data_IF_920742803458
#
_entry.id   IF_920742803458
#
_cell.length_a   1.000
_cell.length_b   1.000
_cell.length_c   1.000
_cell.angle_alpha   90.00
_cell.angle_beta   90.00
_cell.angle_gamma   90.00
#
_symmetry.space_group_name_H-M   'P 1'
#
loop_
_entity.id
_entity.type
_entity.pdbx_description
1 polymer ?
#
# COMPACT_ATOMS: atom_id res chain seq x y z
N UNK A 1 -13.81 -0.04 19.13
CA UNK A 1 -13.04 0.15 17.66
C UNK A 1 -14.13 -1.47 17.12
N UNK A 2 -14.36 -1.58 15.59
CA UNK A 2 -14.87 -2.59 14.97
C UNK A 2 -13.57 -4.01 14.82
N UNK A 3 -13.53 -5.03 14.22
CA UNK A 3 -12.87 -6.46 14.52
C UNK A 3 -12.11 -5.58 12.44
N UNK A 4 -10.94 -6.24 12.32
CA UNK A 4 -10.46 -5.71 10.89
C UNK A 4 -11.46 -6.69 9.97
N UNK A 5 -11.60 -6.31 8.63
CA UNK A 5 -12.46 -6.80 7.71
C UNK A 5 -11.23 -7.34 6.56
N UNK A 6 -10.91 -8.33 5.90
CA UNK A 6 -10.19 -8.48 5.04
C UNK A 6 -11.12 -9.77 4.59
N UNK A 7 -10.39 -9.52 2.93
CA UNK A 7 -10.92 -9.93 1.90
C UNK A 7 -11.10 -11.98 2.08
N UNK A 8 -9.82 -12.19 2.95
CA UNK A 8 -9.75 -14.14 3.69
C UNK A 8 -9.79 -13.61 4.70
N UNK A 9 -10.01 -12.64 5.21
CA UNK A 9 -10.40 -12.36 6.70
C UNK A 9 -9.04 -12.86 7.64
N UNK A 10 -7.83 -12.52 7.01
CA UNK A 10 -6.39 -12.52 7.62
C UNK A 10 -5.81 -11.01 7.19
N UNK A 11 -5.09 -10.98 6.08
CA UNK A 11 -4.79 -9.93 5.33
C UNK A 11 -4.85 -9.09 4.46
N UNK A 12 -5.18 -10.00 3.14
CA UNK A 12 -5.36 -9.44 2.06
C UNK A 12 -6.39 -8.30 2.01
N UNK A 13 -5.97 -7.91 1.09
CA UNK A 13 -7.01 -6.01 1.04
C UNK A 13 -8.24 -6.44 -0.05
N UNK A 14 -9.60 -5.96 0.64
CA UNK A 14 -10.80 -6.70 0.29
C UNK A 14 -11.09 -6.29 -1.46
N UNK A 15 -11.04 -6.72 -2.52
CA UNK A 15 -11.78 -6.54 -3.71
C UNK A 15 -13.23 -6.63 -4.12
N UNK A 16 -13.98 -7.28 -3.38
CA UNK A 16 -15.44 -7.37 -3.00
C UNK A 16 -15.54 -6.72 -2.47
N UNK A 17 -17.08 -6.31 -2.88
CA UNK A 17 -17.76 -5.57 -1.93
C UNK A 17 -18.78 -6.65 -0.65
N UNK A 18 -19.10 -6.03 0.25
CA UNK A 18 -19.71 -6.49 1.26
C UNK A 18 -21.42 -7.08 0.46
N UNK A 19 -21.65 -6.66 -0.50
CA UNK A 19 -22.52 -6.85 -0.88
C UNK A 19 -22.90 -8.14 -1.97
N UNK A 20 -21.32 -8.67 -2.30
CA UNK A 20 -20.98 -9.52 -2.98
C UNK A 20 -21.41 -11.15 -2.50
N UNK A 21 -21.68 -12.28 -3.14
CA UNK A 21 -22.63 -13.20 -2.88
C UNK A 21 -21.86 -14.43 -3.89
N UNK A 22 -21.72 -15.56 -3.26
CA UNK A 22 -21.01 -16.54 -4.36
C UNK A 22 -21.37 -16.71 -5.83
N UNK A 23 -22.56 -16.66 -5.62
CA UNK A 23 -23.37 -16.97 -7.38
C UNK A 23 -23.35 -15.28 -7.91
N UNK A 24 -22.84 -14.30 -7.64
CA UNK A 24 -22.95 -12.84 -8.40
C UNK A 24 -21.51 -12.07 -7.30
N UNK A 25 -20.17 -12.40 -7.69
CA UNK A 25 -19.46 -11.21 -7.76
C UNK A 25 -19.74 -9.81 -7.76
N UNK A 26 -19.30 -8.98 -6.89
CA UNK A 26 -19.50 -7.37 -7.05
C UNK A 26 -17.74 -7.26 -6.40
N UNK A 27 -17.31 -6.74 -8.11
CA UNK A 27 -15.89 -5.92 -7.21
C UNK A 27 -16.05 -4.05 -6.66
N UNK A 28 -14.79 -3.87 -5.60
CA UNK A 28 -14.80 -2.66 -5.37
C UNK A 28 -14.78 -2.17 -6.56
N UNK A 29 -15.12 -0.46 -6.59
CA UNK A 29 -14.23 0.34 -7.58
C UNK A 29 -13.01 0.53 -7.32
N UNK A 30 -12.23 1.10 -8.25
CA UNK A 30 -10.62 1.79 -8.01
C UNK A 30 -10.60 2.24 -6.91
N UNK A 31 -9.79 2.94 -6.20
CA UNK A 31 -9.62 4.00 -5.04
C UNK A 31 -9.64 5.50 -6.35
N UNK A 32 -8.97 5.46 -7.25
CA UNK A 32 -8.44 5.92 -9.26
C UNK A 32 -10.27 6.44 -9.43
N UNK A 33 -11.19 4.89 -9.45
CA UNK A 33 -12.41 5.87 -9.82
C UNK A 33 -13.35 6.37 -9.18
N UNK A 34 -12.80 6.15 -7.58
CA UNK A 34 -13.94 6.67 -6.54
C UNK A 34 -13.54 8.40 -6.29
N UNK A 35 -11.66 8.52 -6.04
CA UNK A 35 -11.64 9.68 -6.29
C UNK A 35 -11.80 10.46 -7.89
N UNK A 36 -12.03 10.08 -8.94
CA UNK A 36 -12.44 10.95 -9.78
C UNK A 36 -13.90 11.14 -10.35
N UNK A 37 -14.79 10.12 -9.74
CA UNK A 37 -16.22 10.50 -9.54
C UNK A 37 -16.66 11.11 -8.28
N UNK A 38 -16.20 11.33 -6.81
CA UNK A 38 -16.45 11.96 -5.96
C UNK A 38 -15.70 13.25 -5.52
N UNK A 39 -14.32 13.42 -6.03
CA UNK A 39 -13.27 14.81 -5.21
C UNK A 39 -13.65 15.73 -6.66
N UNK A 40 -14.27 16.97 -6.31
CA UNK A 40 -14.43 17.93 -6.98
C UNK A 40 -13.37 19.03 -6.56
N UNK A 41 -12.41 19.55 -7.61
CA UNK A 41 -11.55 20.45 -7.47
C UNK A 41 -12.04 21.25 -7.97
N UNK A 42 -12.21 22.04 -6.76
CA UNK A 42 -12.70 23.82 -6.23
C UNK A 42 -12.04 24.51 -5.48
N UNK A 43 -11.48 25.23 -6.56
CA UNK A 43 -10.80 26.57 -5.67
C UNK A 43 -11.77 26.99 -4.84
N UNK A 44 -11.97 26.89 -3.17
CA UNK A 44 -13.07 27.46 -2.75
C UNK A 44 -11.94 27.86 -1.19
N UNK A 45 -12.29 29.34 -0.83
CA UNK A 45 -11.35 29.68 0.58
C UNK A 45 -12.46 29.77 1.44
N UNK A 46 -11.83 29.08 2.82
CA UNK A 46 -13.14 29.22 3.78
C UNK A 46 -13.32 30.70 5.00
N UNK A 47 -14.07 31.55 4.50
CA UNK A 47 -14.38 32.74 5.35
C UNK A 47 -13.75 33.12 6.67
N UNK A 48 -14.10 31.41 7.64
CA UNK A 48 -13.60 31.54 8.78
C UNK A 48 -12.56 30.43 9.32
N UNK A 49 -11.94 30.11 8.25
CA UNK A 49 -10.54 29.11 8.82
C UNK A 49 -9.78 29.33 8.20
N UNK A 50 -8.32 30.06 8.43
CA UNK A 50 -6.75 29.82 8.01
C UNK A 50 -6.54 28.37 7.86
N UNK A 51 -5.37 28.93 6.98
CA UNK A 51 -5.06 27.31 6.74
C UNK A 51 -3.99 26.87 7.22
N UNK A 52 -3.73 27.53 8.48
CA UNK A 52 -2.99 26.99 9.81
C UNK A 52 -3.92 25.82 10.88
N UNK A 53 -5.19 26.09 10.15
CA UNK A 53 -5.80 24.53 10.84
C UNK A 53 -5.45 23.25 10.32
N UNK A 54 -5.55 23.62 8.83
CA UNK A 54 -5.03 22.16 8.17
C UNK A 54 -3.09 21.53 8.61
N UNK A 55 -2.68 22.93 8.21
CA UNK A 55 -1.17 23.04 8.68
C UNK A 55 -1.15 21.90 10.00
N UNK A 56 -1.81 22.67 11.57
CA UNK A 56 -1.33 22.39 12.91
C UNK A 56 -2.66 20.59 13.12
N UNK A 57 -3.81 20.15 12.03
CA UNK A 57 -3.81 18.78 12.19
C UNK A 57 -2.94 17.83 11.37
N UNK A 58 -2.03 18.24 10.56
CA UNK A 58 -1.16 17.26 10.10
C UNK A 58 0.17 17.26 10.66
N UNK A 59 0.62 18.06 11.89
CA UNK A 59 1.59 17.84 12.95
C UNK A 59 1.05 17.11 13.84
N UNK A 60 -0.29 17.57 14.24
CA UNK A 60 -1.01 16.49 15.38
C UNK A 60 -1.04 15.22 14.95
N UNK A 61 -1.66 14.76 13.84
CA UNK A 61 -1.11 13.25 12.75
C UNK A 61 -0.20 12.47 12.71
N UNK A 62 1.08 13.15 12.76
CA UNK A 62 2.47 13.17 12.52
C UNK A 62 2.70 12.64 14.28
N UNK A 63 2.17 13.27 14.66
CA UNK A 63 2.72 12.87 16.52
C UNK A 63 1.86 11.47 17.09
N UNK A 64 0.75 11.59 16.76
CA UNK A 64 0.05 10.08 16.82
C UNK A 64 0.24 9.16 16.28
N UNK A 65 0.49 9.10 15.43
CA UNK A 65 0.77 8.09 14.11
C UNK A 65 1.69 7.90 13.04
N UNK A 66 2.56 6.73 12.52
CA UNK A 66 3.23 6.56 11.65
C UNK A 66 2.88 4.89 11.36
N UNK A 67 2.37 4.71 10.21
CA UNK A 67 2.41 3.24 9.61
C UNK A 67 3.61 3.54 8.58
N UNK A 68 4.36 2.47 8.78
CA UNK A 68 5.64 2.21 7.52
C UNK A 68 4.84 1.43 6.15
N UNK A 69 5.95 1.33 4.97
CA UNK A 69 5.32 0.67 4.08
C UNK A 69 6.92 -0.12 3.77
N UNK A 70 6.60 -0.93 2.97
CA UNK A 70 7.94 -1.43 2.34
C UNK A 70 8.87 -1.30 1.27
N UNK A 71 7.68 0.18 0.82
CA UNK A 71 8.98 1.13 -0.12
C UNK A 71 9.66 2.24 0.83
N UNK A 72 9.36 3.05 1.65
CA UNK A 72 9.90 4.00 2.46
C UNK A 72 11.00 4.11 2.71
N UNK A 73 11.80 2.73 2.97
CA UNK A 73 12.93 3.08 3.81
C UNK A 73 13.92 2.98 2.88
N UNK A 74 13.81 3.08 1.55
CA UNK A 74 15.19 2.77 0.55
C UNK A 74 15.76 4.41 0.39
N UNK A 75 15.02 5.63 0.36
CA UNK A 75 15.81 7.22 -0.27
C UNK A 75 16.83 7.81 1.20
N UNK A 76 16.22 7.36 2.79
CA UNK A 76 16.41 7.56 3.87
C UNK A 76 17.54 6.78 4.13
N UNK A 77 17.77 5.84 3.64
CA UNK A 77 19.30 4.73 3.91
C UNK A 77 20.47 6.11 3.32
N UNK A 78 19.85 5.42 1.60
CA UNK A 78 21.34 5.90 0.80
C UNK A 78 21.81 7.76 1.49
N UNK A 79 21.06 8.14 1.74
CA UNK A 79 21.19 9.84 2.26
C UNK A 79 22.12 9.31 3.55
N UNK A 80 21.41 8.65 4.84
CA UNK A 80 22.45 8.71 5.41
C UNK A 80 23.46 7.71 5.66
N UNK A 81 23.33 6.70 4.33
CA UNK A 81 24.99 5.48 4.32
C UNK A 81 25.95 6.63 3.70
N UNK A 82 25.47 7.82 3.63
CA UNK A 82 26.85 8.84 2.71
C UNK A 82 26.87 9.41 4.11
N UNK A 83 27.34 9.34 5.19
CA UNK A 83 27.63 10.51 6.42
C UNK A 83 27.96 9.43 8.18
N UNK A 84 27.59 8.34 7.92
CA UNK A 84 27.70 7.19 8.65
C UNK A 84 28.23 5.75 7.86
N UNK A 85 29.85 5.70 8.34
CA UNK A 85 30.48 4.54 7.73
C UNK A 85 30.26 3.50 8.86
N UNK A 86 29.03 3.74 9.44
CA UNK A 86 29.16 2.27 10.32
C UNK A 86 27.98 1.22 10.54
N UNK A 87 28.08 -0.11 10.57
CA UNK A 87 27.38 -1.02 10.21
C UNK A 87 25.88 -0.76 11.00
N UNK A 88 25.38 0.14 11.35
CA UNK A 88 24.13 0.45 12.59
C UNK A 88 22.92 0.65 11.78
N UNK A 89 23.07 1.47 10.35
CA UNK A 89 22.21 1.45 9.79
C UNK A 89 21.45 0.60 8.66
N UNK A 90 22.00 -0.44 8.24
CA UNK A 90 21.56 -1.48 7.42
C UNK A 90 20.34 -2.64 7.55
N UNK A 91 20.14 -1.96 9.06
CA UNK A 91 18.39 -3.21 9.27
C UNK A 91 17.09 -2.90 9.56
N UNK A 92 16.64 -1.62 8.43
CA UNK A 92 15.84 -0.76 8.31
C UNK A 92 14.87 -1.11 6.78
N UNK A 93 16.22 -1.18 5.83
CA UNK A 93 15.22 -1.70 4.40
C UNK A 93 14.98 -3.28 4.96
N UNK A 94 14.08 -3.49 3.75
CA UNK A 94 13.81 -4.54 3.35
C UNK A 94 14.49 -5.09 2.03
N UNK A 95 15.83 -5.24 2.37
CA UNK A 95 16.11 -5.30 1.24
C UNK A 95 16.00 -7.13 0.58
N UNK A 96 15.20 -6.37 -0.97
CA UNK A 96 14.59 -7.43 -1.81
C UNK A 96 16.10 -7.36 -2.69
N UNK A 97 16.53 -8.72 -2.27
CA UNK A 97 17.41 -9.18 -2.85
C UNK A 97 17.57 -8.98 -4.58
N UNK A 98 18.21 -8.49 -5.17
CA UNK A 98 17.72 -8.00 -7.26
C UNK A 98 18.45 -9.69 -7.72
N UNK A 99 17.40 -10.22 -8.10
CA UNK A 99 17.23 -11.58 -8.33
C UNK A 99 18.28 -11.89 -9.71
N UNK A 100 18.88 -10.68 -10.63
CA UNK A 100 20.42 -10.49 -11.63
C UNK A 100 21.38 -9.99 -10.66
N UNK A 101 21.63 -9.86 -9.59
CA UNK A 101 22.61 -8.98 -8.51
C UNK A 101 22.55 -9.27 -6.98
N UNK A 102 22.67 -10.38 -6.45
CA UNK A 102 22.91 -10.78 -5.23
C UNK A 102 23.53 -9.58 -4.11
N UNK A 103 24.37 -8.73 -4.63
CA UNK A 103 25.03 -7.49 -4.17
C UNK A 103 24.27 -6.14 -3.88
N UNK A 104 23.26 -6.36 -4.64
CA UNK A 104 22.27 -4.87 -4.90
C UNK A 104 20.97 -5.54 -4.50
N UNK A 105 20.26 -4.49 -3.96
CA UNK A 105 18.70 -4.13 -2.92
C UNK A 105 17.65 -3.17 -4.29
N UNK A 106 16.95 -4.32 -4.59
CA UNK A 106 16.08 -3.33 -5.34
C UNK A 106 14.41 -2.77 -4.89
N UNK A 107 14.33 -1.67 -5.09
CA UNK A 107 13.09 -1.06 -5.05
C UNK A 107 11.83 -1.34 -4.94
N UNK A 108 11.15 -2.35 -4.10
CA UNK A 108 10.04 -2.65 -5.23
C UNK A 108 8.98 -1.87 -5.87
N UNK A 109 8.79 -1.70 -7.19
CA UNK A 109 8.15 -1.21 -7.80
C UNK A 109 6.96 -2.21 -8.12
N UNK A 110 5.46 -1.43 -7.86
CA UNK A 110 4.24 -1.91 -7.92
C UNK A 110 3.31 -1.50 -9.47
N UNK A 111 3.74 -0.69 -9.82
CA UNK A 111 2.91 0.03 -10.70
C UNK A 111 4.30 -0.34 -12.31
N UNK A 112 4.16 -1.64 -12.99
CA UNK A 112 4.79 -1.61 -13.64
C UNK A 112 4.76 -1.42 -15.22
N UNK A 113 5.49 -0.59 -16.25
CA UNK A 113 4.65 0.16 -17.56
C UNK A 113 4.43 -0.82 -18.49
N UNK A 114 4.94 -2.21 -18.66
CA UNK A 114 4.35 -3.64 -19.40
C UNK A 114 3.53 -4.69 -18.53
N UNK A 115 2.65 -4.75 -18.10
CA UNK A 115 2.09 -5.83 -17.22
C UNK A 115 2.18 -7.06 -18.01
N UNK A 116 3.22 -7.28 -18.54
CA UNK A 116 3.30 -8.65 -18.64
C UNK A 116 3.76 -9.52 -17.23
N UNK A 117 2.88 -9.49 -17.11
CA UNK A 117 3.34 -11.13 -15.76
C UNK A 117 4.54 -11.52 -16.37
N UNK A 118 5.39 -11.61 -16.42
CA UNK A 118 6.78 -11.90 -16.76
C UNK A 118 7.07 -13.47 -15.32
N UNK A 119 6.53 -14.36 -16.14
CA UNK A 119 6.21 -16.16 -15.02
C UNK A 119 7.00 -15.98 -13.52
N UNK A 120 8.54 -15.27 -13.82
CA UNK A 120 9.82 -15.12 -13.56
C UNK A 120 9.52 -14.22 -12.38
N UNK A 121 8.39 -13.64 -12.17
CA UNK A 121 8.57 -12.51 -11.36
C UNK A 121 7.04 -12.05 -11.06
N UNK A 122 6.68 -12.34 -10.20
CA UNK A 122 5.42 -12.59 -9.40
C UNK A 122 4.96 -10.92 -8.64
N UNK A 123 4.45 -10.59 -8.54
CA UNK A 123 3.67 -9.28 -7.99
C UNK A 123 4.52 -9.44 -6.14
N UNK A 124 4.96 -8.69 -5.85
CA UNK A 124 5.42 -8.43 -4.48
C UNK A 124 4.44 -8.76 -3.66
N UNK A 125 4.66 -9.73 -2.60
CA UNK A 125 3.33 -9.59 -1.33
C UNK A 125 3.24 -8.19 -0.92
N UNK A 126 3.83 -7.33 -1.37
CA UNK A 126 3.45 -5.71 -0.27
C UNK A 126 2.86 -4.33 -1.14
N UNK A 127 2.51 -5.03 -2.48
CA UNK A 127 2.37 -4.48 -3.58
C UNK A 127 1.02 -4.70 -3.55
N UNK A 128 0.22 -3.26 -3.96
CA UNK A 128 -1.49 -3.36 -4.05
C UNK A 128 -1.53 -1.94 -5.55
N UNK A 129 -1.44 -2.29 -6.37
CA UNK A 129 -1.23 -1.01 -7.13
C UNK A 129 -2.64 -0.87 -6.97
N UNK A 130 -2.81 1.00 -7.37
CA UNK A 130 -4.31 1.36 -7.82
C UNK A 130 -4.12 1.10 -9.42
N UNK A 131 -5.13 0.85 -9.62
CA UNK A 131 -5.79 0.45 -10.53
C UNK A 131 -6.53 1.78 -11.76
N UNK A 132 -5.93 2.47 -12.55
CA UNK A 132 -6.81 3.74 -13.08
C UNK A 132 -7.27 3.09 -14.33
N UNK A 133 -8.78 3.60 -14.27
CA UNK A 133 -9.57 3.34 -15.45
C UNK A 133 -9.22 4.30 -16.96
N UNK A 134 -9.13 3.56 -17.79
CA UNK A 134 -9.19 4.07 -19.22
C UNK A 134 -9.77 5.17 -19.61
N UNK A 135 -10.83 5.89 -19.29
CA UNK A 135 -11.36 6.57 -19.45
C UNK A 135 -11.13 8.02 -18.47
N UNK A 136 -10.33 7.72 -17.36
CA UNK A 136 -9.60 8.35 -16.54
C UNK A 136 -8.93 10.12 -17.59
N UNK A 137 -9.72 11.29 -17.36
CA UNK A 137 -9.84 12.72 -18.09
C UNK A 137 -8.27 12.53 -17.64
N UNK A 138 -7.05 12.59 -17.08
CA UNK A 138 -5.57 12.87 -16.62
C UNK A 138 -4.62 11.98 -17.06
N UNK A 139 -4.89 10.48 -16.75
CA UNK A 139 -4.12 9.58 -16.75
C UNK A 139 -4.01 8.96 -18.34
N UNK A 140 -5.67 8.36 -18.71
CA UNK A 140 -5.87 7.93 -19.96
C UNK A 140 -5.48 8.37 -21.11
N UNK A 141 -5.54 9.70 -21.33
CA UNK A 141 -4.51 10.18 -22.40
C UNK A 141 -3.24 10.28 -22.01
N UNK A 142 -2.28 9.50 -21.66
CA UNK A 142 -0.97 8.97 -21.19
C UNK A 142 -0.93 7.72 -21.01
N UNK A 143 -1.87 6.73 -21.21
CA UNK A 143 -1.82 5.58 -21.09
C UNK A 143 -1.16 5.09 -19.83
N UNK A 144 -1.66 5.53 -18.78
CA UNK A 144 -1.04 5.40 -17.51
C UNK A 144 -2.12 4.19 -16.83
N UNK A 145 -1.80 3.26 -16.36
CA UNK A 145 -3.41 2.35 -16.07
C UNK A 145 -2.80 2.22 -14.64
N UNK A 146 -2.01 1.92 -14.08
CA UNK A 146 -1.68 1.76 -12.64
C UNK A 146 -1.38 3.40 -12.03
N UNK A 147 -1.22 3.03 -10.36
CA UNK A 147 -0.40 4.20 -9.43
C UNK A 147 0.43 3.61 -8.78
N UNK A 148 1.69 3.75 -8.30
CA UNK A 148 2.00 3.00 -7.52
C UNK A 148 1.77 3.14 -6.00
N UNK A 149 1.68 1.64 -5.37
CA UNK A 149 0.98 1.64 -3.86
C UNK A 149 1.69 0.32 -3.40
N UNK A 150 1.83 0.52 -2.03
CA UNK A 150 2.56 -0.71 -1.07
C UNK A 150 1.59 -0.49 0.18
N UNK A 151 1.39 -1.84 0.58
CA UNK A 151 0.81 -2.05 1.72
C UNK A 151 1.79 -1.56 2.63
N UNK A 152 0.86 -1.02 3.68
CA UNK A 152 1.85 -0.95 4.70
C UNK A 152 2.19 -2.36 5.50
N UNK A 153 3.81 -2.16 6.46
CA UNK A 153 3.87 -3.50 7.10
C UNK A 153 3.45 -3.96 8.21
N UNK A 154 3.11 -5.52 8.23
CA UNK A 154 2.58 -5.87 9.05
C UNK A 154 3.33 -5.50 10.76
N UNK A 155 2.32 -5.58 11.52
CA UNK A 155 2.92 -5.15 13.00
C UNK A 155 3.77 -6.36 13.19
N UNK A 156 4.66 -6.04 13.79
CA UNK A 156 5.62 -7.15 14.92
C UNK A 156 4.59 -8.29 15.49
N UNK A 157 4.58 -9.55 15.30
CA UNK A 157 3.86 -10.55 15.96
C UNK A 157 4.80 -10.48 17.32
N UNK A 158 4.67 -10.16 18.39
CA UNK A 158 5.22 -10.12 19.98
C UNK A 158 4.50 -11.41 20.31
N UNK A 159 4.50 -12.75 20.73
CA UNK A 159 4.15 -13.88 21.31
C UNK A 159 4.17 -15.13 20.34
N UNK A 160 3.85 -16.40 21.16
CA UNK A 160 3.27 -17.20 20.17
C UNK A 160 1.60 -17.42 20.41
N UNK A 161 1.09 -16.12 19.65
CA UNK A 161 -0.14 -16.45 18.86
C UNK A 161 0.01 -16.20 17.63
N UNK A 162 -1.24 -17.28 16.90
CA UNK A 162 -1.54 -17.22 15.26
C UNK A 162 -1.91 -15.82 15.01
N UNK A 163 -1.04 -14.88 13.89
CA UNK A 163 -1.97 -13.93 13.37
C UNK A 163 -2.99 -14.11 12.66
N UNK A 164 -4.61 -13.91 13.16
CA UNK A 164 -5.55 -13.88 12.90
C UNK A 164 -5.62 -15.43 12.30
N UNK A 165 -5.02 -16.33 12.55
CA UNK A 165 -4.74 -17.54 11.54
C UNK A 165 -5.84 -18.24 11.90
N UNK A 166 -6.50 -19.10 11.05
CA UNK A 166 -7.72 -19.98 10.99
C UNK A 166 -7.65 -21.24 12.35
N UNK A 167 -8.49 -20.83 13.25
CA UNK A 167 -8.91 -21.68 14.12
C UNK A 167 -10.43 -21.88 13.50
N UNK A 168 -10.21 -22.51 11.78
CA UNK A 168 -11.30 -23.50 11.66
C UNK A 168 -10.50 -24.81 11.36
N UNK A 169 -11.10 -24.94 12.27
CA UNK A 169 -11.43 -26.87 12.06
C UNK A 169 -10.02 -27.81 11.72
N UNK A 170 -9.54 -28.41 13.05
CA UNK A 170 -9.37 -29.48 13.14
C UNK A 170 -10.30 -30.56 14.07
N UNK A 171 -11.60 -30.88 13.47
CA UNK A 171 -12.16 -31.80 13.41
C UNK A 171 -13.11 -32.36 12.61
N UNK A 172 -12.71 -33.70 11.72
CA UNK A 172 -14.09 -34.07 11.53
C UNK A 172 -12.99 -35.52 10.82
N UNK A 173 -13.64 -35.97 10.88
CA UNK A 173 -13.43 -37.72 10.69
C UNK A 173 -12.65 -38.06 9.22
#
# INVERSE_FOLDING_TARGET
MGKAAYQDGISAPRHLSVTSKPSRPVTLPSARQVSTALSRNKDAQSPDTTFMLVQFAQFIAHDISNSTSSSLMALITAALNKYYSGALLAALVEKVPDPNNSSNSVTVQCCLPNANTSPNCPLHPSCFPISIPANDRVFGRLNITCMEFTRSKPAPVTGCALSMFILTYASGN
#
